data_IF_100811186465
#
_entry.id   IF_100811186465
#
_cell.length_a   1.000
_cell.length_b   1.000
_cell.length_c   1.000
_cell.angle_alpha   90.00
_cell.angle_beta   90.00
_cell.angle_gamma   90.00
#
_symmetry.space_group_name_H-M   'P 1'
#
loop_
_entity.id
_entity.type
_entity.pdbx_description
1 polymer ?
#
# COMPACT_ATOMS: atom_id res chain seq x y z
N UNK A 1 -20.00 -44.37 -13.67
CA UNK A 1 -19.53 -42.71 -14.10
C UNK A 1 -18.98 -42.43 -12.90
N UNK A 2 -17.60 -42.05 -13.33
CA UNK A 2 -16.67 -41.55 -12.19
C UNK A 2 -17.04 -39.61 -12.59
N UNK A 3 -17.70 -38.94 -11.63
CA UNK A 3 -17.67 -37.53 -11.46
C UNK A 3 -16.52 -37.01 -11.09
N UNK A 4 -15.25 -36.80 -12.26
CA UNK A 4 -14.55 -36.42 -11.62
C UNK A 4 -14.93 -34.86 -11.45
N UNK A 5 -14.63 -34.43 -10.30
CA UNK A 5 -15.28 -33.18 -9.28
C UNK A 5 -13.65 -32.00 -10.01
N UNK A 6 -13.49 -31.49 -11.10
CA UNK A 6 -12.53 -30.54 -10.91
C UNK A 6 -12.61 -29.27 -10.13
N UNK A 7 -11.67 -29.80 -9.08
CA UNK A 7 -11.85 -28.38 -8.27
C UNK A 7 -10.87 -27.21 -8.49
N UNK A 8 -11.86 -26.52 -9.21
CA UNK A 8 -11.46 -24.95 -9.79
C UNK A 8 -11.42 -24.39 -8.33
N UNK A 9 -10.31 -24.40 -7.82
CA UNK A 9 -9.71 -23.83 -6.59
C UNK A 9 -8.87 -22.18 -6.95
N UNK A 10 -9.40 -21.69 -6.80
CA UNK A 10 -9.22 -20.20 -6.55
C UNK A 10 -8.23 -19.99 -5.94
N UNK A 11 -6.91 -19.43 -6.42
CA UNK A 11 -5.86 -19.37 -5.52
C UNK A 11 -5.73 -19.05 -4.54
N UNK A 12 -5.37 -18.87 -3.14
CA UNK A 12 -5.10 -18.34 -1.92
C UNK A 12 -4.70 -16.62 -2.18
N UNK A 13 -5.22 -15.88 -1.26
CA UNK A 13 -4.90 -14.48 -1.22
C UNK A 13 -3.46 -14.26 -1.48
N UNK A 14 -2.46 -14.87 -0.36
CA UNK A 14 -0.92 -14.95 -0.24
C UNK A 14 -0.54 -15.89 -1.27
N UNK A 15 -1.40 -16.32 -2.32
CA UNK A 15 -1.00 -17.49 -3.54
C UNK A 15 -1.21 -16.71 -4.80
N UNK A 16 -2.22 -15.79 -4.84
CA UNK A 16 -2.63 -14.60 -5.47
C UNK A 16 -1.07 -13.22 -5.92
N UNK A 17 -0.74 -12.87 -4.66
CA UNK A 17 0.31 -12.07 -4.51
C UNK A 17 1.68 -12.27 -4.80
N UNK A 18 1.77 -13.37 -4.59
CA UNK A 18 3.15 -14.76 -4.51
C UNK A 18 2.48 -14.97 -5.95
N UNK A 19 1.99 -14.82 -6.96
CA UNK A 19 2.08 -15.02 -8.46
C UNK A 19 2.43 -14.13 -9.22
N UNK A 20 2.19 -12.93 -8.79
CA UNK A 20 2.74 -11.09 -9.17
C UNK A 20 4.23 -11.41 -9.15
N UNK A 21 4.95 -12.18 -8.30
CA UNK A 21 6.36 -11.90 -8.11
C UNK A 21 7.58 -12.70 -9.17
N UNK A 22 8.04 -11.74 -10.01
CA UNK A 22 8.89 -12.49 -11.32
C UNK A 22 9.76 -13.21 -11.00
N UNK A 23 10.45 -14.00 -11.85
CA UNK A 23 11.48 -15.04 -11.69
C UNK A 23 12.62 -14.42 -12.01
N UNK A 24 13.33 -13.34 -12.17
CA UNK A 24 14.31 -12.51 -12.17
C UNK A 24 14.63 -11.37 -11.49
N UNK A 25 15.28 -10.81 -11.66
CA UNK A 25 15.97 -9.75 -10.32
C UNK A 25 15.87 -8.24 -10.58
N UNK A 26 15.25 -7.86 -9.82
CA UNK A 26 14.87 -6.46 -9.94
C UNK A 26 15.87 -5.25 -8.85
N UNK A 27 15.75 -4.15 -9.56
CA UNK A 27 16.30 -3.05 -9.13
C UNK A 27 15.50 -2.60 -8.35
N UNK A 28 15.51 -1.53 -7.21
CA UNK A 28 14.47 -1.62 -5.94
C UNK A 28 13.35 -0.18 -6.45
N UNK A 29 13.68 0.36 -7.45
CA UNK A 29 12.49 1.11 -8.20
C UNK A 29 11.21 0.14 -8.45
N UNK A 30 12.18 -0.93 -9.42
CA UNK A 30 10.58 -1.96 -9.79
C UNK A 30 10.49 -3.02 -8.69
N UNK A 31 10.81 -3.01 -7.57
CA UNK A 31 10.81 -3.76 -6.17
C UNK A 31 9.81 -2.80 -5.74
N UNK A 32 9.63 -1.54 -5.79
CA UNK A 32 8.11 -0.82 -4.82
C UNK A 32 7.09 -1.21 -5.71
N UNK A 33 7.63 -1.20 -7.52
CA UNK A 33 6.53 -1.29 -8.15
C UNK A 33 5.20 -2.49 -8.14
N UNK A 34 6.42 -3.26 -7.79
CA UNK A 34 6.01 -5.24 -7.40
C UNK A 34 5.18 -4.72 -6.13
N UNK A 35 5.28 -4.14 -5.31
CA UNK A 35 4.91 -3.85 -3.83
C UNK A 35 3.65 -2.77 -3.74
N UNK A 36 3.49 -1.83 -4.79
CA UNK A 36 2.51 -1.35 -5.10
C UNK A 36 1.39 -2.22 -5.48
N UNK A 37 1.75 -2.89 -6.68
CA UNK A 37 1.03 -4.36 -7.53
C UNK A 37 0.49 -4.96 -6.58
N UNK A 38 0.92 -5.66 -5.58
CA UNK A 38 0.65 -6.67 -4.51
C UNK A 38 -0.27 -6.01 -3.62
N UNK A 39 -0.03 -4.52 -2.58
CA UNK A 39 -1.24 -4.10 -1.97
C UNK A 39 -1.98 -3.79 -2.62
N UNK A 40 -2.49 -3.25 -3.83
CA UNK A 40 -3.45 -3.19 -4.81
C UNK A 40 -4.44 -4.42 -4.87
N UNK A 41 -3.52 -5.56 -5.44
CA UNK A 41 -4.31 -6.89 -5.62
C UNK A 41 -4.70 -7.63 -4.20
N UNK A 42 -4.38 -7.18 -3.02
CA UNK A 42 -4.71 -7.59 -2.12
C UNK A 42 -5.79 -6.96 -1.30
N UNK A 43 -5.76 -5.33 -1.55
CA UNK A 43 -7.52 -4.56 -1.22
C UNK A 43 -8.31 -5.33 -2.45
N UNK A 44 -8.45 -5.60 -3.75
CA UNK A 44 -8.96 -6.23 -4.36
C UNK A 44 -9.87 -7.89 -4.50
N UNK A 45 -8.59 -8.78 -3.75
CA UNK A 45 -9.41 -9.72 -2.99
C UNK A 45 -10.05 -10.29 -1.79
N UNK A 46 -9.24 -8.74 -0.80
CA UNK A 46 -10.29 -8.85 0.56
C UNK A 46 -11.60 -7.86 0.37
N UNK A 47 -11.91 -7.16 -0.83
CA UNK A 47 -13.22 -6.71 -1.39
C UNK A 47 -13.11 -5.39 -0.08
N UNK A 48 -12.16 -4.99 0.11
CA UNK A 48 -12.29 -3.40 0.94
C UNK A 48 -12.88 -2.66 0.56
N UNK A 49 -14.30 -1.84 1.24
CA UNK A 49 -15.19 -0.89 1.12
C UNK A 49 -14.46 0.43 1.49
N UNK A 50 -14.94 1.40 1.40
CA UNK A 50 -14.25 2.63 1.77
C UNK A 50 -13.67 3.12 3.19
N UNK A 51 -13.83 1.86 4.08
CA UNK A 51 -13.12 2.45 5.24
C UNK A 51 -11.56 1.36 5.10
N UNK A 52 -11.43 1.19 4.01
CA UNK A 52 -9.81 0.82 3.96
C UNK A 52 -9.61 -0.97 4.74
N UNK A 53 -8.44 -1.27 4.56
CA UNK A 53 -8.15 -2.57 5.35
C UNK A 53 -7.60 -2.35 6.93
N UNK A 54 -9.10 -2.85 7.58
CA UNK A 54 -8.99 -3.25 8.34
C UNK A 54 -8.25 -3.95 9.44
N UNK A 55 -7.81 -4.46 10.23
CA UNK A 55 -7.58 -5.48 11.05
C UNK A 55 -7.58 -6.61 11.07
N UNK A 56 -9.34 -6.79 11.13
CA UNK A 56 -10.16 -7.93 10.99
C UNK A 56 -10.06 -8.63 9.18
N UNK A 57 -9.76 -8.05 8.57
CA UNK A 57 -9.39 -8.29 7.07
C UNK A 57 -8.08 -9.19 6.62
N UNK A 58 -7.04 -8.84 8.17
CA UNK A 58 -6.02 -9.43 7.97
C UNK A 58 -5.93 -10.41 8.83
N UNK A 59 -6.37 -10.33 9.93
CA UNK A 59 -6.27 -11.62 10.67
C UNK A 59 -7.01 -13.27 10.30
N UNK A 60 -8.20 -12.62 9.84
CA UNK A 60 -9.04 -13.58 9.00
C UNK A 60 -8.56 -14.66 7.71
N UNK A 61 -6.81 -14.19 7.45
CA UNK A 61 -6.44 -14.69 6.26
C UNK A 61 -5.96 -16.03 6.34
N UNK A 62 -6.49 -17.08 5.33
CA UNK A 62 -6.50 -18.48 5.34
C UNK A 62 -4.64 -18.97 5.88
N UNK A 63 -4.32 -20.05 6.65
CA UNK A 63 -3.07 -20.02 7.14
C UNK A 63 -2.23 -18.88 7.85
N UNK A 64 -2.73 -17.80 7.99
CA UNK A 64 -1.79 -16.76 8.80
C UNK A 64 -2.96 -16.48 10.31
N UNK A 65 -1.79 -16.57 11.31
CA UNK A 65 -1.92 -16.17 12.69
C UNK A 65 -1.50 -14.84 13.21
N UNK A 66 -2.09 -14.17 13.40
CA UNK A 66 -1.72 -13.18 14.54
C UNK A 66 -1.96 -12.95 16.08
N UNK A 67 -0.60 -13.01 16.23
CA UNK A 67 -0.84 -12.98 18.28
C UNK A 67 -0.08 -11.24 18.36
N UNK A 68 -0.50 -10.85 19.56
CA UNK A 68 -0.06 -9.85 20.52
C UNK A 68 0.71 -10.36 21.66
N UNK A 69 1.60 -9.78 21.68
CA UNK A 69 2.89 -10.11 22.42
C UNK A 69 3.90 -8.48 22.88
N UNK A 70 4.00 -8.42 24.25
CA UNK A 70 5.30 -7.68 24.77
C UNK A 70 6.55 -7.81 23.73
N UNK A 71 7.01 -7.09 23.29
CA UNK A 71 7.83 -7.41 22.00
C UNK A 71 9.15 -5.91 22.25
N UNK A 72 10.33 -5.77 22.27
CA UNK A 72 11.65 -5.26 21.89
C UNK A 72 11.20 -4.23 20.35
N UNK A 73 10.61 -5.27 20.01
CA UNK A 73 10.35 -4.60 18.12
C UNK A 73 8.78 -4.01 18.22
N UNK A 74 8.51 -3.69 17.10
CA UNK A 74 7.12 -3.63 16.76
C UNK A 74 6.35 -4.45 16.32
N UNK A 75 7.01 -5.82 15.50
CA UNK A 75 6.50 -6.92 15.06
C UNK A 75 7.52 -7.95 14.44
N UNK A 76 7.40 -8.85 14.38
CA UNK A 76 8.07 -10.22 13.59
C UNK A 76 6.75 -11.45 13.18
N UNK A 77 7.44 -11.60 12.18
CA UNK A 77 6.75 -12.76 11.54
C UNK A 77 7.67 -13.79 11.47
N UNK A 78 7.20 -15.64 10.83
CA UNK A 78 7.83 -16.81 11.18
C UNK A 78 6.96 -17.48 10.73
N UNK A 79 6.96 -19.10 10.27
CA UNK A 79 6.38 -19.85 9.75
C UNK A 79 6.77 -21.32 10.90
N UNK A 80 5.83 -21.79 11.63
CA UNK A 80 5.59 -22.43 12.66
C UNK A 80 5.59 -24.28 12.37
N UNK A 81 5.93 -24.39 10.47
CA UNK A 81 5.62 -25.92 10.59
C UNK A 81 4.22 -25.71 9.90
N UNK A 82 3.33 -25.17 9.90
CA UNK A 82 1.45 -25.33 9.53
C UNK A 82 1.08 -23.87 9.04
N UNK A 83 1.68 -22.60 9.93
CA UNK A 83 1.01 -21.18 9.55
C UNK A 83 2.07 -20.50 10.01
N UNK A 84 2.12 -19.15 8.96
CA UNK A 84 2.38 -18.35 9.07
C UNK A 84 2.22 -17.05 10.65
N UNK A 85 2.91 -17.31 11.22
CA UNK A 85 2.77 -16.69 12.68
C UNK A 85 3.12 -15.13 12.60
N UNK A 86 2.27 -14.04 12.81
CA UNK A 86 2.75 -12.84 13.22
C UNK A 86 2.34 -12.63 14.38
N UNK A 87 3.83 -11.67 14.81
CA UNK A 87 3.05 -11.52 16.14
C UNK A 87 3.85 -9.78 15.99
N UNK A 88 2.81 -9.04 16.42
CA UNK A 88 2.82 -7.64 16.99
C UNK A 88 2.91 -7.29 18.42
N UNK A 89 3.65 -6.15 18.75
CA UNK A 89 3.43 -5.67 19.65
C UNK A 89 2.36 -5.14 20.47
N UNK A 90 2.29 -5.61 21.85
CA UNK A 90 1.02 -5.37 21.80
C UNK A 90 0.74 -3.86 23.02
N UNK A 91 1.79 -3.28 23.31
CA UNK A 91 1.79 -2.22 23.33
C UNK A 91 2.23 -0.88 22.62
N UNK A 92 1.72 -1.22 20.86
CA UNK A 92 1.98 -0.30 19.90
C UNK A 92 0.21 0.32 19.99
N UNK A 93 -0.02 0.77 19.53
CA UNK A 93 -1.39 1.59 19.08
C UNK A 93 -2.06 1.18 17.95
N UNK A 94 -3.08 0.85 17.59
CA UNK A 94 -4.38 -0.06 16.65
C UNK A 94 -3.60 0.39 15.58
N UNK A 95 -3.34 1.86 14.84
CA UNK A 95 -3.26 1.99 14.16
C UNK A 95 -1.55 1.89 13.73
N UNK A 96 -1.07 1.49 14.77
CA UNK A 96 0.57 1.16 14.15
C UNK A 96 0.43 -0.25 14.36
N UNK A 97 -0.07 -1.32 14.69
CA UNK A 97 -0.40 -2.70 15.00
C UNK A 97 -0.66 -2.63 13.14
N UNK A 98 -1.69 -2.27 12.81
CA UNK A 98 -2.18 -2.80 11.52
C UNK A 98 -1.24 -2.27 10.20
N UNK A 99 -0.23 -1.03 10.67
CA UNK A 99 0.78 -0.85 9.67
C UNK A 99 2.01 -1.92 10.06
N UNK A 100 2.15 -2.58 11.13
CA UNK A 100 2.73 -3.70 11.54
C UNK A 100 2.75 -4.93 10.73
N UNK A 101 1.54 -5.01 10.75
CA UNK A 101 0.94 -6.50 10.04
C UNK A 101 0.77 -6.63 8.78
N UNK A 102 0.70 -5.54 8.21
CA UNK A 102 1.09 -5.13 6.40
C UNK A 102 2.27 -5.26 6.20
N UNK A 103 3.28 -4.93 7.28
CA UNK A 103 4.85 -4.92 7.14
C UNK A 103 5.00 -6.34 6.54
N UNK A 104 4.75 -6.98 8.52
CA UNK A 104 5.09 -8.54 8.15
C UNK A 104 4.98 -9.27 7.32
N UNK A 105 3.47 -8.78 6.99
CA UNK A 105 2.33 -9.78 5.28
C UNK A 105 3.61 -9.30 4.45
N UNK A 106 3.91 -8.46 4.13
CA UNK A 106 4.95 -8.06 2.94
C UNK A 106 6.21 -9.26 2.76
N UNK A 107 6.62 -9.34 4.28
CA UNK A 107 7.92 -10.56 4.56
C UNK A 107 7.10 -11.33 3.62
N UNK A 108 6.10 -12.27 4.17
CA UNK A 108 5.49 -13.40 4.30
C UNK A 108 5.31 -13.57 2.91
N UNK A 109 4.74 -12.62 2.28
CA UNK A 109 4.58 -12.25 0.44
C UNK A 109 5.75 -13.25 -0.07
N UNK A 110 7.01 -12.37 0.53
CA UNK A 110 8.02 -12.01 -0.55
C UNK A 110 9.03 -13.28 -0.29
N UNK A 111 8.59 -13.98 1.08
CA UNK A 111 9.57 -15.40 1.44
C UNK A 111 9.57 -16.30 0.21
N UNK A 112 11.04 -16.98 0.04
CA UNK A 112 11.84 -17.36 -0.41
C UNK A 112 11.88 -16.82 -2.13
N UNK A 113 11.49 -15.29 -2.01
CA UNK A 113 11.97 -14.67 -3.22
C UNK A 113 12.57 -13.49 -2.81
N UNK A 114 13.01 -13.13 -1.56
CA UNK A 114 14.21 -11.88 -1.12
C UNK A 114 15.30 -11.34 -1.89
N UNK A 115 16.31 -12.50 -1.78
CA UNK A 115 17.03 -13.02 -2.19
C UNK A 115 17.54 -11.94 -3.89
N UNK A 116 16.01 -12.37 -4.91
CA UNK A 116 16.14 -11.79 -6.23
C UNK A 116 15.53 -10.79 -5.93
N UNK A 117 14.83 -9.99 -5.54
CA UNK A 117 13.99 -9.11 -5.30
C UNK A 117 14.65 -7.71 -4.68
N UNK A 118 15.49 -7.98 -3.80
CA UNK A 118 16.47 -6.72 -2.92
C UNK A 118 18.08 -7.38 -3.05
N UNK A 119 18.75 -6.05 -2.69
CA UNK A 119 20.22 -6.84 -2.54
C UNK A 119 20.47 -6.42 -1.12
N UNK A 120 19.87 -5.92 -0.30
CA UNK A 120 19.75 -5.72 0.98
C UNK A 120 18.87 -5.89 2.07
N UNK A 121 19.01 -6.20 2.96
CA UNK A 121 18.00 -6.66 4.23
C UNK A 121 17.42 -4.98 3.89
N UNK A 122 18.04 -3.62 4.09
CA UNK A 122 17.33 -2.11 3.92
C UNK A 122 16.27 -2.22 3.17
N UNK A 123 16.40 -2.96 1.76
CA UNK A 123 15.67 -2.87 0.83
C UNK A 123 14.94 -3.47 0.57
N UNK A 124 14.84 -4.32 1.66
CA UNK A 124 13.77 -5.49 1.52
C UNK A 124 12.73 -4.63 2.93
N UNK A 125 13.07 -4.10 3.87
CA UNK A 125 12.57 -3.58 4.82
C UNK A 125 11.78 -2.04 3.96
N UNK A 126 12.38 -1.33 3.43
CA UNK A 126 11.57 -0.16 2.63
C UNK A 126 10.51 -0.63 1.55
N UNK A 127 11.23 -1.83 1.05
CA UNK A 127 9.77 -2.79 0.18
C UNK A 127 8.34 -3.05 0.97
N UNK A 128 8.76 -3.57 2.43
CA UNK A 128 7.72 -3.67 3.09
C UNK A 128 7.23 -2.39 3.55
N UNK A 129 7.69 -1.20 4.56
CA UNK A 129 6.82 -0.09 4.55
C UNK A 129 6.56 0.29 2.90
N UNK A 130 6.60 0.79 2.36
CA UNK A 130 6.21 0.91 0.60
C UNK A 130 4.80 -0.07 0.84
N UNK A 131 4.86 -1.29 0.91
CA UNK A 131 3.64 -1.94 0.41
C UNK A 131 2.51 -1.91 1.81
N UNK A 132 2.63 -1.59 2.84
CA UNK A 132 1.73 -1.07 4.17
C UNK A 132 1.91 -0.17 4.01
N UNK A 133 2.27 1.23 3.37
CA UNK A 133 2.08 2.68 3.21
C UNK A 133 0.81 2.39 1.53
N UNK A 134 1.17 1.58 0.73
CA UNK A 134 0.40 1.48 -0.13
C UNK A 134 -0.76 1.04 -0.39
N UNK A 135 -1.23 -0.24 0.59
CA UNK A 135 -2.46 -1.08 1.26
C UNK A 135 -3.34 -0.19 2.66
N UNK A 136 -2.66 1.09 3.03
CA UNK A 136 -3.42 1.19 3.93
C UNK A 136 -3.86 2.91 3.44
N UNK A 137 -2.84 3.71 2.49
CA UNK A 137 -2.95 4.52 1.44
C UNK A 137 -3.18 4.84 -0.25
N UNK A 138 -4.51 3.36 -0.45
CA UNK A 138 -4.08 3.69 -1.53
C UNK A 138 -3.95 4.72 -2.94
N UNK A 139 -3.01 4.79 -3.66
CA UNK A 139 -3.03 5.61 -4.65
C UNK A 139 -4.14 6.73 -5.57
N UNK A 140 -5.09 5.33 -5.77
CA UNK A 140 -6.11 6.07 -6.16
C UNK A 140 -7.31 7.06 -5.75
N UNK A 141 -7.07 6.65 -4.01
CA UNK A 141 -7.92 6.88 -3.12
C UNK A 141 -7.45 8.14 -2.35
N UNK A 142 -6.45 8.47 -2.39
CA UNK A 142 -5.29 9.60 -1.80
C UNK A 142 -5.30 10.32 -2.45
N UNK A 143 -5.58 10.03 -4.18
CA UNK A 143 -5.49 11.14 -5.27
C UNK A 143 -6.84 11.71 -5.17
N UNK A 144 -8.03 11.08 -4.96
CA UNK A 144 -9.32 11.67 -4.61
C UNK A 144 -9.33 12.36 -3.83
N UNK A 145 -9.28 12.21 -2.81
CA UNK A 145 -9.27 12.66 -1.44
C UNK A 145 -8.03 13.53 -1.43
N UNK A 146 -6.74 13.89 -2.19
CA UNK A 146 -6.53 15.13 -2.30
C UNK A 146 -7.18 16.23 -3.16
N UNK A 147 -7.94 15.85 -3.96
CA UNK A 147 -8.12 16.68 -5.04
C UNK A 147 -9.53 17.16 -5.14
N UNK A 148 -10.10 16.72 -4.00
CA UNK A 148 -11.43 16.10 -4.00
C UNK A 148 -12.49 17.00 -2.56
N UNK A 149 -11.34 16.62 -1.90
CA UNK A 149 -12.04 16.53 -0.02
C UNK A 149 -11.01 17.57 0.62
N UNK A 150 -9.88 17.15 0.77
CA UNK A 150 -8.94 17.80 1.60
C UNK A 150 -7.62 18.06 1.22
N UNK A 151 -6.56 18.97 1.67
CA UNK A 151 -5.62 19.25 1.33
C UNK A 151 -4.63 19.00 3.03
N UNK A 152 -5.06 19.18 3.74
CA UNK A 152 -5.09 19.35 5.48
C UNK A 152 -4.69 17.91 5.39
N UNK A 153 -3.06 17.72 5.95
CA UNK A 153 -2.67 16.22 6.65
C UNK A 153 -3.29 16.06 8.16
N UNK A 154 -3.99 16.23 8.47
CA UNK A 154 -4.78 15.96 9.79
C UNK A 154 -6.24 14.72 9.35
N UNK A 155 -7.09 15.83 7.99
CA UNK A 155 -7.61 15.59 8.16
C UNK A 155 -7.93 14.23 7.36
N UNK A 156 -6.78 14.09 6.34
CA UNK A 156 -6.53 12.55 6.16
C UNK A 156 -5.93 11.86 6.02
N UNK A 157 -5.28 11.84 7.28
CA UNK A 157 -4.81 11.03 8.61
C UNK A 157 -5.96 10.57 9.11
N UNK A 158 -7.04 11.48 9.33
CA UNK A 158 -8.58 10.41 9.98
C UNK A 158 -9.27 9.96 8.58
N UNK A 159 -9.14 10.10 7.28
CA UNK A 159 -10.04 9.72 6.55
C UNK A 159 -9.09 8.32 6.28
N UNK A 160 -8.13 8.39 5.98
CA UNK A 160 -7.22 6.93 5.83
C UNK A 160 -7.14 6.05 7.32
N UNK A 161 -7.63 6.58 8.27
CA UNK A 161 -7.23 6.21 9.85
C UNK A 161 -6.19 5.82 10.00
N UNK A 162 -5.13 6.83 9.88
CA UNK A 162 -3.06 6.77 10.17
C UNK A 162 -2.72 7.78 10.38
N UNK A 163 -1.50 7.61 10.62
CA UNK A 163 -0.93 8.71 11.30
C UNK A 163 -0.40 10.18 10.21
N UNK A 164 -0.59 11.18 10.38
CA UNK A 164 0.07 12.39 9.61
C UNK A 164 1.04 12.28 9.28
N UNK A 165 2.38 11.69 9.85
CA UNK A 165 3.88 11.20 9.19
C UNK A 165 3.41 10.31 7.93
N UNK A 166 2.62 8.72 8.25
CA UNK A 166 2.11 8.23 7.03
C UNK A 166 1.61 8.91 5.55
N UNK A 167 0.53 9.91 5.68
CA UNK A 167 0.14 10.42 4.91
C UNK A 167 0.96 11.53 3.93
N UNK A 168 1.60 11.65 5.14
CA UNK A 168 2.58 13.00 4.78
C UNK A 168 3.77 12.14 3.42
N UNK A 169 4.55 10.62 3.87
CA UNK A 169 5.30 9.68 3.50
C UNK A 169 4.50 9.66 2.20
N UNK A 170 3.01 9.15 1.77
CA UNK A 170 2.16 8.81 0.78
C UNK A 170 2.17 9.93 -0.16
N UNK A 171 2.20 10.69 0.15
CA UNK A 171 2.19 11.85 -0.89
C UNK A 171 3.36 12.50 -1.58
N UNK A 172 4.34 12.24 -0.71
CA UNK A 172 6.00 12.18 -1.06
C UNK A 172 6.03 11.00 -2.03
N UNK A 173 6.12 10.29 -2.11
CA UNK A 173 5.71 8.72 -2.65
C UNK A 173 5.21 9.13 -3.79
N UNK A 174 3.87 9.26 -3.90
CA UNK A 174 2.96 9.49 -5.04
C UNK A 174 3.41 10.79 -6.03
N UNK A 175 4.34 11.37 -5.24
CA UNK A 175 4.28 12.83 -6.22
C UNK A 175 3.81 14.12 -6.02
N UNK A 176 2.89 14.15 -5.40
CA UNK A 176 1.69 14.89 -5.04
C UNK A 176 2.35 16.21 -4.16
N UNK A 177 3.43 15.98 -3.35
CA UNK A 177 4.09 16.68 -2.82
C UNK A 177 5.36 16.59 -3.19
N UNK A 178 6.55 17.68 -3.20
CA UNK A 178 7.42 17.42 -3.00
C UNK A 178 8.47 17.10 -1.42
N UNK A 179 9.48 16.48 -1.37
CA UNK A 179 10.74 16.98 0.31
C UNK A 179 9.89 18.02 0.73
N UNK A 180 10.48 19.03 0.17
CA UNK A 180 9.98 20.76 0.69
C UNK A 180 8.23 20.78 1.41
N UNK A 181 7.72 19.62 1.22
CA UNK A 181 5.85 19.93 1.51
C UNK A 181 5.10 20.66 0.48
N UNK A 182 5.68 21.24 -0.36
CA UNK A 182 5.43 21.71 -1.54
C UNK A 182 4.62 21.26 -2.49
N UNK A 183 3.27 21.53 -2.64
CA UNK A 183 2.66 20.35 -3.73
C UNK A 183 3.09 21.32 -4.89
N UNK A 184 3.32 20.24 -5.89
CA UNK A 184 4.06 20.22 -7.28
C UNK A 184 2.88 20.68 -8.39
N UNK A 185 3.55 21.60 -8.66
CA UNK A 185 2.45 22.60 -9.64
C UNK A 185 2.10 21.62 -10.96
N UNK A 186 0.79 21.49 -11.10
CA UNK A 186 -0.37 20.96 -11.87
C UNK A 186 0.03 20.87 -13.38
N UNK A 187 0.48 19.77 -14.19
CA UNK A 187 0.58 20.49 -15.60
C UNK A 187 -1.17 21.24 -16.11
N UNK A 188 -0.58 22.74 -16.71
CA UNK A 188 -1.56 23.36 -17.14
C UNK A 188 -2.46 22.57 -18.64
N UNK A 189 -3.79 23.08 -18.19
CA UNK A 189 -4.65 22.35 -19.03
C UNK A 189 -4.83 22.69 -20.34
N UNK A 190 -4.57 21.71 -21.67
CA UNK A 190 -4.72 22.15 -22.64
C UNK A 190 -6.40 23.26 -22.91
N UNK A 191 -6.32 24.51 -23.49
CA UNK A 191 -7.51 24.93 -23.86
C UNK A 191 -7.76 25.07 -25.28
N UNK A 192 -9.10 25.17 -25.29
CA UNK A 192 -9.73 24.56 -26.74
C UNK A 192 -8.80 26.11 -27.79
N UNK A 193 -7.97 25.97 -28.52
CA UNK A 193 -7.06 26.90 -29.51
C UNK A 193 -8.18 26.70 -30.72
N UNK A 194 -7.94 27.63 -31.41
CA UNK A 194 -8.35 27.61 -33.03
C UNK A 194 -7.23 26.89 -34.06
N UNK A 195 -7.21 26.57 -34.81
CA UNK A 195 -6.26 25.77 -35.45
C UNK A 195 -4.96 26.06 -36.32
N UNK A 196 -5.41 27.71 -36.19
CA UNK A 196 -4.11 28.95 -36.52
C UNK A 196 -3.49 29.62 -35.27
N UNK A 197 -3.45 28.91 -34.32
CA UNK A 197 -3.22 29.26 -32.89
C UNK A 197 -1.96 28.32 -32.46
N UNK A 198 -1.00 28.53 -31.72
CA UNK A 198 -0.44 27.43 -30.73
C UNK A 198 -1.71 27.38 -29.61
N UNK A 199 -1.38 25.97 -29.38
CA UNK A 199 -2.11 25.38 -28.27
C UNK A 199 -2.24 25.88 -27.05
N UNK A 200 -3.15 26.81 -26.53
CA UNK A 200 -2.64 27.37 -25.34
C UNK A 200 -3.39 26.77 -24.13
N UNK A 201 -2.57 26.96 -22.76
CA UNK A 201 -2.54 26.07 -21.76
C UNK A 201 -3.17 26.85 -20.81
N UNK A 202 -4.00 26.33 -19.17
CA UNK A 202 -4.28 27.68 -18.31
C UNK A 202 -3.75 26.67 -17.57
N UNK A 203 -2.75 27.43 -16.34
CA UNK A 203 -1.94 26.95 -15.30
C UNK A 203 -3.54 26.45 -14.42
N UNK A 204 -3.50 25.38 -13.78
CA UNK A 204 -5.09 25.40 -12.46
C UNK A 204 -4.84 25.78 -11.64
N UNK A 205 -5.00 26.87 -11.67
CA UNK A 205 -5.24 28.30 -10.58
C UNK A 205 -6.54 27.85 -9.30
N UNK A 206 -5.89 27.81 -8.13
CA UNK A 206 -7.27 26.94 -7.45
C UNK A 206 -7.65 28.29 -6.40
N UNK A 207 -9.05 28.47 -6.32
CA UNK A 207 -9.50 29.37 -5.58
C UNK A 207 -9.71 28.97 -4.19
N UNK A 208 -8.52 29.35 -3.59
CA UNK A 208 -8.78 28.70 -2.15
C UNK A 208 -9.99 29.33 -1.47
N UNK A 209 -10.42 28.48 -1.10
CA UNK A 209 -11.87 28.86 -0.35
C UNK A 209 -11.17 29.31 1.02
N UNK A 210 -10.93 30.13 1.02
CA UNK A 210 -10.71 31.07 2.59
C UNK A 210 -12.11 30.97 3.14
N UNK A 211 -12.73 29.88 4.11
CA UNK A 211 -13.78 30.22 5.38
C UNK A 211 -13.45 29.61 6.42
#
# INVERSE_FOLDING_TARGET
MIITSTMNSSPSILGSLRALTPRYQLDFDSAKQLAERQAGRLLELLNVGQDGVQEHHLVDLPHTQVVYEPLSTSGLSYWNGQSWIIVLNQDDSPVRQRFTLLHEYKHIVDHGASARLYRSDWEAERAADYFAGCALIPKRDLKHAWCNLTQRLDQLATYFDVSQQAVRVRLEQTGLIDRTGLARERCARPISTPSWQEQGFRPVTMSGGAR
#
